data_IF_496868304536
#
_entry.id   IF_496868304536
#
_cell.length_a   1.000
_cell.length_b   1.000
_cell.length_c   1.000
_cell.angle_alpha   90.00
_cell.angle_beta   90.00
_cell.angle_gamma   90.00
#
_symmetry.space_group_name_H-M   'P 1'
#
loop_
_entity.id
_entity.type
_entity.pdbx_description
1 polymer ?
#
# COMPACT_ATOMS: atom_id res chain seq x y z
N UNK A 1 14.90 -2.47 1.88
CA UNK A 1 15.38 -3.80 2.16
C UNK A 1 15.08 -4.40 3.53
N UNK A 2 16.74 -3.89 4.18
CA UNK A 2 17.00 -4.46 5.28
C UNK A 2 15.59 -4.42 6.31
N UNK A 3 14.34 -2.99 6.68
CA UNK A 3 13.61 -2.74 6.59
C UNK A 3 12.50 -3.08 6.27
N UNK A 4 12.45 -3.82 5.51
CA UNK A 4 11.18 -4.51 4.93
C UNK A 4 10.21 -3.22 4.22
N UNK A 5 10.80 -1.88 3.81
CA UNK A 5 10.29 -1.31 2.91
C UNK A 5 9.66 -1.05 1.84
N UNK A 6 9.61 -2.47 0.70
CA UNK A 6 9.74 -2.61 -0.60
C UNK A 6 8.39 -3.02 -0.46
N UNK A 7 7.37 -2.64 -1.65
CA UNK A 7 6.13 -2.58 -2.25
C UNK A 7 5.85 -3.81 -2.07
N UNK A 8 5.07 -4.72 -1.03
CA UNK A 8 4.63 -5.94 -1.07
C UNK A 8 3.87 -6.51 -2.50
N UNK A 9 3.05 -5.37 -3.58
CA UNK A 9 2.31 -5.78 -4.51
C UNK A 9 2.81 -5.62 -5.79
N UNK A 10 3.88 -4.65 -5.83
CA UNK A 10 4.68 -4.37 -6.67
C UNK A 10 6.02 -4.36 -7.00
N UNK A 11 6.83 -4.69 -5.78
CA UNK A 11 8.24 -4.74 -5.81
C UNK A 11 9.48 -4.20 -5.79
N UNK A 12 9.17 -2.49 -6.17
CA UNK A 12 10.01 -2.02 -6.03
C UNK A 12 10.08 -1.24 -4.54
N UNK A 13 10.90 -0.09 -4.10
CA UNK A 13 11.21 -0.17 -2.68
C UNK A 13 12.04 1.38 -3.16
N UNK A 14 12.45 1.97 -3.92
CA UNK A 14 13.72 3.22 -3.46
C UNK A 14 12.95 4.31 -3.70
N UNK A 15 11.87 4.78 -3.67
CA UNK A 15 11.74 5.71 -3.34
C UNK A 15 11.23 5.65 -1.79
N UNK A 16 11.02 4.54 -1.31
CA UNK A 16 10.79 4.59 0.64
C UNK A 16 11.87 4.49 1.12
N UNK A 17 12.65 3.41 0.27
CA UNK A 17 14.49 3.45 1.17
C UNK A 17 14.95 4.26 0.97
N UNK A 18 14.94 5.33 0.07
CA UNK A 18 15.43 7.09 0.21
C UNK A 18 14.95 7.85 1.70
N UNK A 19 13.21 8.01 1.58
CA UNK A 19 12.78 8.25 2.47
C UNK A 19 12.98 8.17 3.90
N UNK A 20 13.09 7.01 4.15
CA UNK A 20 13.79 5.99 4.99
C UNK A 20 14.85 6.59 5.43
N UNK A 21 16.04 6.82 4.38
CA UNK A 21 17.16 7.33 5.08
C UNK A 21 17.19 8.63 5.58
N UNK A 22 16.22 9.10 4.48
CA UNK A 22 16.42 10.80 5.40
C UNK A 22 15.51 10.99 6.38
N UNK A 23 14.32 9.64 6.87
CA UNK A 23 14.39 9.81 8.29
C UNK A 23 15.06 9.57 9.28
N UNK A 24 15.84 8.50 9.27
CA UNK A 24 16.96 7.83 9.81
C UNK A 24 17.94 8.97 10.20
N UNK A 25 18.45 10.04 9.01
CA UNK A 25 19.36 10.30 9.23
C UNK A 25 19.10 11.96 9.96
N UNK A 26 17.83 12.10 9.90
CA UNK A 26 17.49 13.17 11.11
C UNK A 26 17.22 12.89 12.32
N UNK A 27 16.66 11.36 12.57
CA UNK A 27 16.81 10.98 14.23
C UNK A 27 18.32 11.02 14.92
N UNK A 28 18.72 10.37 13.90
CA UNK A 28 20.57 10.30 14.55
C UNK A 28 20.71 11.49 14.74
N UNK A 29 21.07 12.20 13.21
CA UNK A 29 21.31 14.01 13.83
C UNK A 29 21.04 14.68 14.92
N UNK A 30 19.64 14.87 15.42
CA UNK A 30 18.76 15.11 16.70
C UNK A 30 19.59 14.37 17.94
N UNK A 31 19.54 13.06 18.08
CA UNK A 31 19.64 12.28 18.80
C UNK A 31 21.63 12.30 19.30
N UNK A 32 21.98 12.59 18.29
CA UNK A 32 23.52 13.39 18.36
C UNK A 32 23.62 14.27 19.49
N UNK A 33 22.88 15.24 18.80
CA UNK A 33 22.99 16.88 19.50
C UNK A 33 22.66 16.99 20.53
N UNK A 34 21.70 15.98 21.26
CA UNK A 34 20.93 16.06 22.60
C UNK A 34 21.67 15.03 23.01
N UNK A 35 22.12 13.77 22.74
CA UNK A 35 23.00 13.13 23.68
C UNK A 35 21.92 12.05 24.08
N UNK A 36 20.82 12.16 23.36
CA UNK A 36 19.94 10.72 23.79
C UNK A 36 19.92 10.05 22.79
N UNK A 37 20.41 8.66 23.45
CA UNK A 37 20.26 6.92 22.53
C UNK A 37 19.15 6.60 23.13
N UNK A 38 18.21 6.87 23.78
CA UNK A 38 16.83 5.91 24.08
C UNK A 38 16.36 5.34 23.13
N UNK A 39 15.80 4.39 23.59
CA UNK A 39 14.52 3.78 22.49
C UNK A 39 13.34 4.39 22.52
N UNK A 40 13.45 5.81 23.23
CA UNK A 40 12.25 6.60 23.51
C UNK A 40 12.75 7.69 22.03
N UNK A 41 13.45 7.93 22.49
CA UNK A 41 14.22 8.80 21.73
C UNK A 41 14.44 8.19 19.86
N UNK A 42 14.71 7.22 19.84
CA UNK A 42 14.97 6.72 18.49
C UNK A 42 13.42 5.99 17.90
N UNK A 43 12.77 6.19 18.71
CA UNK A 43 11.40 5.82 18.40
C UNK A 43 10.36 6.58 17.44
N UNK A 44 11.11 7.58 17.31
CA UNK A 44 10.77 8.91 16.41
C UNK A 44 11.03 8.19 14.98
N UNK A 45 11.69 7.95 14.66
CA UNK A 45 12.17 7.18 13.38
C UNK A 45 10.77 6.49 12.83
N UNK A 46 10.68 5.24 13.92
CA UNK A 46 9.42 4.60 13.73
C UNK A 46 8.12 5.81 13.37
N UNK A 47 8.04 6.24 14.11
CA UNK A 47 6.56 7.46 14.24
C UNK A 47 6.44 7.91 12.69
N UNK A 48 7.86 8.72 12.41
CA UNK A 48 8.01 8.99 10.83
C UNK A 48 7.27 8.74 10.05
N UNK A 49 8.38 6.81 9.75
CA UNK A 49 8.03 6.40 8.67
C UNK A 49 6.72 5.62 8.42
N UNK A 50 5.92 5.35 10.00
CA UNK A 50 4.42 4.94 9.80
C UNK A 50 3.39 6.07 9.23
N UNK A 51 3.98 7.16 9.59
CA UNK A 51 3.13 8.04 9.50
C UNK A 51 2.57 8.73 8.08
N UNK A 52 4.42 8.06 7.15
CA UNK A 52 4.21 8.53 5.54
C UNK A 52 3.92 7.61 4.83
N UNK A 53 4.55 6.19 5.23
CA UNK A 53 4.80 4.89 4.21
C UNK A 53 3.47 4.07 4.28
N UNK A 54 2.91 3.32 3.05
CA UNK A 54 1.61 2.94 2.85
C UNK A 54 1.10 2.13 3.74
N UNK A 55 -0.32 1.46 3.99
CA UNK A 55 -0.59 1.01 5.15
C UNK A 55 0.13 -0.84 5.10
N UNK A 56 1.07 -1.10 5.26
CA UNK A 56 1.17 -2.81 4.44
C UNK A 56 0.59 -3.97 4.81
N UNK A 57 0.36 -3.75 6.24
CA UNK A 57 -1.19 -4.52 6.66
C UNK A 57 -1.90 -5.03 5.74
N UNK A 58 -2.28 -4.05 5.25
CA UNK A 58 -3.56 -4.20 3.85
C UNK A 58 -3.13 -4.52 2.65
N UNK A 59 -1.97 -3.99 2.08
CA UNK A 59 -1.56 -4.20 1.04
C UNK A 59 -1.17 -5.67 0.54
N UNK A 60 -0.55 -6.72 1.92
CA UNK A 60 -0.06 -8.09 1.94
C UNK A 60 -1.49 -8.40 1.70
N UNK A 61 -2.83 -8.12 2.54
CA UNK A 61 -3.75 -9.13 2.57
C UNK A 61 -4.71 -8.66 1.21
N UNK A 62 -4.28 -7.41 0.45
CA UNK A 62 -4.81 -8.11 -0.89
C UNK A 62 -3.99 -8.47 -2.19
N UNK A 63 -3.07 -8.32 -1.53
CA UNK A 63 -1.88 -8.94 -2.16
C UNK A 63 -2.10 -10.84 -2.56
N UNK A 64 -2.49 -11.24 -1.10
CA UNK A 64 -2.83 -12.78 -0.67
C UNK A 64 -4.41 -12.49 -1.39
N UNK A 65 -5.29 -11.89 -1.66
CA UNK A 65 -6.42 -12.18 -2.20
C UNK A 65 -6.47 -12.03 -3.55
N UNK A 66 -5.24 -11.24 -4.31
CA UNK A 66 -5.37 -10.74 -5.65
C UNK A 66 -4.78 -12.68 -6.32
N UNK A 67 -3.68 -12.72 -5.60
CA UNK A 67 -3.39 -14.38 -5.92
C UNK A 67 -3.62 -15.45 -6.26
N UNK A 68 -4.89 -15.54 -4.58
CA UNK A 68 -5.83 -16.51 -4.76
C UNK A 68 -6.96 -16.38 -5.76
N UNK A 69 -6.90 -15.22 -6.96
CA UNK A 69 -7.54 -15.26 -8.35
C UNK A 69 -6.95 -16.48 -9.05
N UNK A 70 -8.25 -17.08 -10.14
CA UNK A 70 -7.78 -17.74 -11.17
C UNK A 70 -7.60 -16.59 -12.41
N UNK A 71 -7.33 -16.78 -13.90
CA UNK A 71 -7.13 -16.39 -14.78
C UNK A 71 -8.17 -15.38 -15.00
N UNK A 72 -9.44 -16.02 -15.29
CA UNK A 72 -10.99 -15.58 -15.27
C UNK A 72 -11.06 -14.69 -14.53
N UNK A 73 -11.35 -15.31 -13.22
CA UNK A 73 -11.61 -14.03 -12.15
C UNK A 73 -10.60 -12.70 -12.21
N UNK A 74 -9.31 -13.01 -12.59
CA UNK A 74 -8.78 -11.69 -12.41
C UNK A 74 -9.03 -10.66 -14.36
N UNK A 75 -9.38 -11.21 -15.28
CA UNK A 75 -9.73 -11.14 -16.23
C UNK A 75 -11.44 -10.31 -16.37
N UNK A 76 -12.09 -10.84 -15.34
CA UNK A 76 -13.23 -10.22 -14.77
C UNK A 76 -12.95 -9.19 -14.40
N UNK A 77 -11.92 -8.73 -13.21
CA UNK A 77 -11.90 -8.06 -12.30
C UNK A 77 -11.18 -7.03 -13.30
N UNK A 78 -10.32 -6.70 -13.80
CA UNK A 78 -9.36 -6.40 -14.83
C UNK A 78 -10.29 -5.09 -15.50
N UNK A 79 -11.62 -5.82 -16.27
CA UNK A 79 -12.63 -5.83 -16.88
C UNK A 79 -13.35 -4.46 -16.42
N UNK A 80 -13.45 -4.91 -15.06
CA UNK A 80 -14.46 -3.42 -13.97
C UNK A 80 -14.23 -2.31 -13.91
N UNK A 81 -12.24 -2.98 -13.12
CA UNK A 81 -11.40 -1.69 -13.38
C UNK A 81 -12.20 0.18 -14.24
N UNK A 82 -11.69 0.90 -13.88
CA UNK A 82 -12.07 2.12 -14.33
C UNK A 82 -10.66 2.62 -15.42
N UNK A 83 -10.50 2.89 -16.21
CA UNK A 83 -9.24 3.55 -17.14
C UNK A 83 -7.80 4.05 -16.26
N UNK A 84 -8.49 5.14 -15.50
CA UNK A 84 -7.78 5.28 -14.63
C UNK A 84 -8.25 4.82 -13.05
N UNK A 85 -7.09 4.14 -12.26
CA UNK A 85 -7.46 4.55 -11.07
C UNK A 85 -6.99 5.23 -9.81
N UNK A 86 -5.88 6.63 -10.48
CA UNK A 86 -6.25 7.97 -9.86
C UNK A 86 -7.46 8.58 -9.30
N UNK A 87 -7.61 8.83 -8.59
CA UNK A 87 -8.88 9.70 -8.19
C UNK A 87 -10.09 9.24 -8.06
N UNK A 88 -10.33 7.77 -7.61
CA UNK A 88 -11.42 7.24 -7.49
C UNK A 88 -12.20 7.21 -5.89
N UNK A 89 -12.83 8.13 -6.30
CA UNK A 89 -13.93 8.69 -5.06
C UNK A 89 -14.78 7.33 -4.55
N UNK A 90 -15.56 8.18 -3.66
CA UNK A 90 -16.86 6.88 -3.32
C UNK A 90 -17.93 6.42 -3.99
N UNK A 91 -17.94 7.10 -5.24
CA UNK A 91 -18.83 6.89 -6.30
C UNK A 91 -18.35 6.08 -7.11
N UNK A 92 -16.59 6.38 -7.44
CA UNK A 92 -16.01 5.30 -8.30
C UNK A 92 -15.79 4.08 -7.81
N UNK A 93 -15.89 3.89 -6.48
CA UNK A 93 -15.66 2.18 -5.78
C UNK A 93 -16.76 1.88 -5.64
N UNK A 94 -18.15 2.56 -5.27
CA UNK A 94 -19.31 1.96 -5.37
C UNK A 94 -19.55 0.90 -6.74
N UNK A 95 -19.54 2.39 -8.01
CA UNK A 95 -19.67 2.09 -9.30
C UNK A 95 -18.98 0.46 -9.37
N UNK A 96 -17.68 0.52 -9.39
CA UNK A 96 -16.93 -1.08 -9.69
C UNK A 96 -17.59 -2.02 -8.66
N UNK A 97 -17.87 -1.97 -7.57
CA UNK A 97 -18.26 -2.80 -6.79
C UNK A 97 -19.76 -3.57 -7.42
N UNK A 98 -20.57 -2.35 -7.79
CA UNK A 98 -21.52 -2.63 -8.57
C UNK A 98 -21.47 -3.56 -9.42
N UNK A 99 -20.67 -3.42 -11.05
CA UNK A 99 -20.35 -4.22 -11.21
C UNK A 99 -19.98 -5.53 -11.03
N UNK A 100 -18.97 -5.84 -10.42
CA UNK A 100 -18.80 -6.80 -10.14
C UNK A 100 -19.47 -7.80 -9.37
N UNK A 101 -20.46 -7.18 -9.15
CA UNK A 101 -21.50 -7.81 -7.88
C UNK A 101 -22.86 -8.47 -9.31
N UNK A 102 -22.84 -7.66 -10.26
CA UNK A 102 -23.88 -7.72 -11.69
C UNK A 102 -22.56 -8.68 -12.22
N UNK A 103 -21.41 -8.99 -12.87
CA UNK A 103 -20.93 -9.88 -13.05
C UNK A 103 -20.28 -11.24 -12.66
N UNK A 104 -19.53 -11.26 -11.61
CA UNK A 104 -19.11 -12.23 -11.11
C UNK A 104 -19.61 -11.94 -9.19
N UNK A 105 -20.60 -12.30 -8.39
CA UNK A 105 -20.88 -11.85 -7.23
C UNK A 105 -20.06 -13.19 -6.47
N UNK A 106 -19.45 -14.24 -6.84
CA UNK A 106 -19.07 -14.73 -6.76
C UNK A 106 -17.27 -14.26 -5.77
N UNK A 107 -16.63 -13.35 -6.41
CA UNK A 107 -15.33 -12.86 -6.39
C UNK A 107 -15.86 -12.25 -5.13
N UNK A 108 -16.75 -12.01 -4.60
CA UNK A 108 -16.76 -11.35 -2.90
C UNK A 108 -16.77 -12.41 -1.90
N UNK A 109 -16.86 -13.31 -1.73
CA UNK A 109 -16.00 -14.72 -1.19
C UNK A 109 -14.72 -14.35 -0.98
N UNK A 110 -14.09 -14.28 -2.25
CA UNK A 110 -12.69 -14.29 -2.32
C UNK A 110 -11.95 -12.80 -1.75
N UNK A 111 -12.55 -11.94 -0.86
CA UNK A 111 -11.83 -10.99 -0.63
C UNK A 111 -11.07 -9.95 -1.90
N UNK A 112 -12.12 -9.72 -2.49
CA UNK A 112 -12.04 -9.35 -4.36
C UNK A 112 -11.82 -7.60 -3.59
N UNK A 113 -13.09 -7.01 -2.33
CA UNK A 113 -12.83 -5.66 -1.68
C UNK A 113 -10.96 -5.51 -1.20
N UNK A 114 -10.49 -6.15 -0.76
CA UNK A 114 -9.07 -6.35 -0.10
C UNK A 114 -8.01 -5.75 -1.18
N UNK A 115 -8.09 -7.04 -2.27
CA UNK A 115 -7.72 -7.16 -3.46
C UNK A 115 -7.49 -5.71 -4.25
N UNK A 116 -8.61 -5.11 -4.88
CA UNK A 116 -8.41 -3.81 -5.07
C UNK A 116 -8.43 -2.48 -4.53
N UNK A 117 -8.38 -2.97 -3.43
CA UNK A 117 -7.86 -1.61 -2.32
C UNK A 117 -6.38 -1.48 -2.09
N UNK A 118 -5.73 -2.76 -2.45
CA UNK A 118 -4.24 -2.69 -2.29
C UNK A 118 -3.84 -1.75 -3.51
N UNK A 119 -4.28 -1.71 -4.16
CA UNK A 119 -3.61 -1.28 -5.41
C UNK A 119 -4.12 -0.07 -5.80
N UNK A 120 -4.90 0.46 -4.84
CA UNK A 120 -5.19 1.93 -4.45
C UNK A 120 -4.42 2.18 -2.97
N UNK A 121 -3.80 1.07 -2.39
CA UNK A 121 -2.76 1.79 -1.44
C UNK A 121 -1.07 1.74 -1.90
N UNK A 122 -1.15 0.95 -2.54
CA UNK A 122 0.37 0.81 -3.61
C UNK A 122 0.31 1.85 -4.13
N UNK A 123 -0.39 2.42 -4.66
CA UNK A 123 -0.04 3.91 -5.53
C UNK A 123 0.37 4.61 -4.76
N UNK A 124 1.41 5.51 -5.52
CA UNK A 124 2.24 6.59 -5.17
C UNK A 124 1.26 8.08 -4.93
N UNK A 125 1.08 8.16 -3.91
CA UNK A 125 0.28 9.28 -3.63
C UNK A 125 1.31 10.58 -3.30
N UNK A 126 2.62 9.84 -2.83
CA UNK A 126 3.56 10.39 -2.50
C UNK A 126 5.05 10.15 -2.73
N UNK A 127 5.32 8.97 -3.37
CA UNK A 127 6.31 8.42 -3.72
C UNK A 127 6.10 7.60 -5.12
N UNK A 128 6.52 7.82 -6.14
CA UNK A 128 6.21 7.69 -7.65
C UNK A 128 7.18 6.37 -7.73
N UNK A 129 6.03 5.48 -8.38
CA UNK A 129 6.58 4.69 -9.68
C UNK A 129 6.83 5.55 -10.93
#
# INVERSE_FOLDING_TARGET
DAAGFTSPLFEGGSHLALKSAVFAAKTASKSISEGDYTSQRLSEYTRLWRAEFPPYDKILRGKSALFDLSDDEMSVMAKCFPNEMSNMGISGKAMVGIKLLLRKPGLYSKKIIPAMLAFGYSRAKYYGW
#
